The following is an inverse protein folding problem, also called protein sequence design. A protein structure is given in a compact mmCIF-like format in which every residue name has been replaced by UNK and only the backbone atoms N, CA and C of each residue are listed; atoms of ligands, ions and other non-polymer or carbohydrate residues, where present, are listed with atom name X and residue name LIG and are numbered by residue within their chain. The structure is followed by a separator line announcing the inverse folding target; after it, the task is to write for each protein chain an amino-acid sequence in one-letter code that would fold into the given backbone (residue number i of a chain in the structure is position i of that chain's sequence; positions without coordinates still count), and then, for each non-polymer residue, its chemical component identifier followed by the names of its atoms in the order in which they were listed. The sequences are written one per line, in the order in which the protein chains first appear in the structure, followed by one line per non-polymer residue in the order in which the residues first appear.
data_IF_807497381172
#
_entry.id   IF_807497381172
#
_cell.length_a   1.000
_cell.length_b   1.000
_cell.length_c   1.000
_cell.angle_alpha   90.00
_cell.angle_beta   90.00
_cell.angle_gamma   90.00
#
_symmetry.space_group_name_H-M   'P 1'
#
loop_
_entity.id
_entity.type
_entity.pdbx_description
1 polymer ?
#
# COMPACT_ATOMS: atom_id res chain seq x y z
N UNK A 1 4.06 15.54 -10.59
CA UNK A 1 4.38 14.39 -9.92
C UNK A 1 4.04 14.57 -8.44
N UNK A 2 3.40 14.14 -8.07
CA UNK A 2 2.71 13.23 -6.94
C UNK A 2 1.06 13.39 -6.27
N UNK A 3 0.96 11.91 -6.60
CA UNK A 3 0.33 10.67 -6.30
C UNK A 3 -0.01 10.13 -5.36
N UNK A 4 -1.02 10.27 -4.96
CA UNK A 4 -1.12 9.39 -3.13
C UNK A 4 -1.94 10.61 -2.39
N UNK A 5 -3.28 10.37 -2.30
CA UNK A 5 -3.90 10.66 -0.97
C UNK A 5 -4.03 9.40 -0.33
N UNK A 6 -3.86 9.18 0.65
CA UNK A 6 -3.45 8.03 1.23
C UNK A 6 -5.01 7.27 1.52
N UNK A 7 -5.39 6.19 1.13
CA UNK A 7 -6.30 5.68 0.89
C UNK A 7 -6.52 4.95 2.05
N UNK A 8 -7.21 4.69 2.89
CA UNK A 8 -7.72 3.40 3.55
C UNK A 8 -6.53 3.15 4.75
N UNK A 9 -5.83 4.07 5.34
CA UNK A 9 -4.45 4.10 5.84
C UNK A 9 -4.81 4.34 7.52
N UNK A 10 -4.53 3.62 8.78
CA UNK A 10 -3.94 3.57 10.11
C UNK A 10 -2.69 4.23 10.45
N UNK A 11 -2.45 5.26 10.98
CA UNK A 11 -1.47 5.18 11.80
C UNK A 11 -1.35 5.94 13.64
N UNK A 12 -0.48 4.50 14.32
CA UNK A 12 -0.75 5.27 15.40
C UNK A 12 0.98 5.60 15.85
N UNK A 13 0.61 7.02 16.32
CA UNK A 13 1.99 7.29 17.32
C UNK A 13 2.11 7.66 18.70
N UNK A 14 3.27 7.33 19.43
CA UNK A 14 3.38 7.71 20.52
C UNK A 14 3.98 9.24 20.57
N UNK A 15 3.69 9.35 21.68
CA UNK A 15 3.97 10.90 21.73
C UNK A 15 4.35 11.40 23.21
N UNK A 16 5.48 12.16 23.22
CA UNK A 16 5.78 12.72 24.88
C UNK A 16 5.94 13.95 24.58
N UNK A 17 5.33 14.80 25.52
CA UNK A 17 5.10 16.04 25.91
C UNK A 17 6.01 16.33 27.39
N UNK A 18 7.07 16.71 27.23
CA UNK A 18 7.89 17.45 28.24
C UNK A 18 7.67 18.00 29.20
N UNK A 19 7.64 18.35 30.39
CA UNK A 19 7.14 19.74 30.92
C UNK A 19 8.23 20.61 31.15
N UNK A 20 8.71 21.41 30.97
CA UNK A 20 9.82 22.54 31.46
C UNK A 20 9.37 23.76 31.71
N UNK A 21 8.62 23.77 32.83
CA UNK A 21 8.40 25.60 33.11
C UNK A 21 9.58 25.79 33.65
N UNK A 22 10.49 27.23 33.40
CA UNK A 22 11.47 27.83 33.36
C UNK A 22 12.43 27.01 33.19
N UNK A 23 12.39 26.01 32.30
CA UNK A 23 13.55 25.51 32.26
C UNK A 23 13.56 24.30 33.00
N UNK A 24 13.27 23.92 33.60
CA UNK A 24 13.30 23.04 34.72
C UNK A 24 12.56 22.01 34.42
N UNK A 25 13.22 20.39 34.13
CA UNK A 25 12.24 19.62 33.99
C UNK A 25 11.54 18.68 35.15
N UNK A 26 9.86 18.51 35.32
CA UNK A 26 8.83 18.65 35.34
C UNK A 26 8.10 17.08 35.33
N UNK A 27 8.69 16.86 34.48
CA UNK A 27 7.74 15.35 33.77
C UNK A 27 7.72 15.40 32.53
N UNK A 28 6.84 13.75 32.17
CA UNK A 28 6.83 13.56 30.92
C UNK A 28 4.93 13.29 30.82
N UNK A 29 4.22 14.08 30.01
CA UNK A 29 3.22 13.24 29.38
C UNK A 29 3.61 12.08 27.81
N UNK A 30 2.78 11.02 27.72
CA UNK A 30 2.57 10.26 26.70
C UNK A 30 1.15 9.85 26.70
N UNK A 31 1.32 10.24 25.47
CA UNK A 31 -0.37 10.18 24.92
C UNK A 31 0.15 8.81 23.33
N UNK A 32 -0.74 7.94 23.39
CA UNK A 32 -1.11 7.75 22.27
C UNK A 32 -1.72 7.91 21.05
N UNK A 33 -1.91 8.06 20.07
CA UNK A 33 -2.68 8.86 18.70
C UNK A 33 -2.27 7.77 17.42
N UNK A 34 -3.87 7.75 17.15
CA UNK A 34 -3.90 7.00 16.29
C UNK A 34 -5.02 8.11 15.25
N UNK A 35 -4.18 8.18 14.15
CA UNK A 35 -5.23 8.78 13.24
C UNK A 35 -5.72 7.22 11.77
N UNK A 36 -7.02 7.98 11.82
CA UNK A 36 -7.57 6.86 10.34
C UNK A 36 -7.93 7.47 9.20
N UNK A 37 -7.49 7.42 7.85
CA UNK A 37 -8.00 7.61 6.68
C UNK A 37 -9.13 6.53 6.14
N UNK A 38 -10.25 7.02 5.86
CA UNK A 38 -10.76 5.78 5.44
C UNK A 38 -10.61 5.90 3.70
N UNK A 39 -11.76 5.04 2.75
CA UNK A 39 -11.46 5.30 1.32
C UNK A 39 -11.70 6.34 0.64
N UNK A 40 -13.00 6.98 1.15
CA UNK A 40 -13.79 8.51 0.80
C UNK A 40 -12.78 9.58 1.22
N UNK A 41 -11.78 9.22 2.17
CA UNK A 41 -10.33 10.34 2.37
C UNK A 41 -11.26 11.16 3.88
N UNK A 42 -12.21 10.67 4.55
CA UNK A 42 -12.81 10.84 5.99
C UNK A 42 -11.54 10.21 6.92
N UNK A 43 -11.13 11.16 7.59
CA UNK A 43 -10.22 11.27 8.83
C UNK A 43 -11.37 10.64 10.28
N UNK A 44 -10.75 9.88 10.85
CA UNK A 44 -11.09 9.68 12.23
C UNK A 44 -9.79 9.61 13.34
N UNK A 45 -9.86 9.97 14.54
CA UNK A 45 -8.88 10.13 15.04
C UNK A 45 -8.99 9.16 16.54
N UNK A 46 -8.71 8.54 17.39
CA UNK A 46 -8.59 8.33 18.48
C UNK A 46 -6.78 8.60 19.51
N UNK A 47 -7.37 9.11 20.60
CA UNK A 47 -6.05 9.08 21.70
C UNK A 47 -6.48 8.32 22.75
N UNK A 48 -5.45 7.84 23.23
CA UNK A 48 -4.95 6.25 24.09
C UNK A 48 -6.40 5.79 24.08
N UNK A 49 -6.50 5.39 22.99
CA UNK A 49 -8.05 4.29 22.58
C UNK A 49 -9.05 5.13 22.26
N UNK A 50 -9.32 6.22 23.00
CA UNK A 50 -10.41 6.97 22.67
C UNK A 50 -10.77 7.42 21.77
N UNK A 51 -11.83 7.80 21.05
CA UNK A 51 -12.43 8.45 19.84
C UNK A 51 -12.73 10.33 20.22
N UNK A 52 -11.82 10.88 19.34
CA UNK A 52 -11.48 12.26 19.50
C UNK A 52 -11.46 12.87 18.63
N UNK A 53 -12.15 14.21 17.90
CA UNK A 53 -11.94 15.12 17.15
C UNK A 53 -10.59 15.15 16.75
N UNK A 54 -11.04 15.13 15.41
CA UNK A 54 -9.58 15.03 14.22
C UNK A 54 -8.49 16.14 15.04
N UNK A 55 -8.91 17.60 14.77
CA UNK A 55 -8.53 18.40 15.52
C UNK A 55 -7.83 17.87 16.69
N UNK A 56 -8.40 17.99 17.85
CA UNK A 56 -7.77 17.58 18.98
C UNK A 56 -6.52 16.45 18.79
N UNK A 57 -6.52 15.09 18.63
CA UNK A 57 -5.68 14.39 17.87
C UNK A 57 -4.10 15.43 17.11
N UNK A 58 -4.69 16.01 16.40
CA UNK A 58 -3.64 16.78 15.37
C UNK A 58 -2.95 17.64 16.24
N UNK A 59 -3.54 18.62 17.50
CA UNK A 59 -3.19 19.28 18.13
C UNK A 59 -2.20 18.86 19.59
N UNK A 60 -2.50 17.27 19.83
CA UNK A 60 -1.41 16.59 20.59
C UNK A 60 -0.24 16.32 19.82
N UNK A 61 -0.17 15.70 18.90
CA UNK A 61 1.33 15.56 17.62
C UNK A 61 1.61 17.12 17.30
N UNK A 62 1.17 17.70 17.21
CA UNK A 62 1.83 18.92 16.55
C UNK A 62 2.75 19.76 18.09
N UNK A 63 1.94 19.48 19.50
CA UNK A 63 2.33 20.22 20.36
C UNK A 63 3.41 18.98 21.34
N UNK A 64 3.92 17.93 20.99
CA UNK A 64 4.63 16.61 21.44
C UNK A 64 5.76 17.45 20.97
N UNK A 65 6.97 17.15 22.26
CA UNK A 65 8.17 17.37 22.10
C UNK A 65 8.63 15.95 21.19
N UNK A 66 8.16 14.94 21.57
CA UNK A 66 8.81 13.99 20.88
C UNK A 66 7.66 13.19 20.02
N UNK A 67 7.93 12.66 18.82
CA UNK A 67 6.53 11.72 18.14
C UNK A 67 7.40 10.66 17.26
N UNK A 68 6.92 9.06 17.65
CA UNK A 68 7.41 7.97 17.56
C UNK A 68 6.32 7.15 16.57
N UNK A 69 6.20 6.64 15.24
CA UNK A 69 5.31 5.84 14.93
C UNK A 69 5.23 4.36 14.93
N UNK A 70 4.23 4.40 15.76
CA UNK A 70 4.78 2.92 16.48
C UNK A 70 3.53 1.63 15.62
N UNK A 71 3.21 2.20 14.74
CA UNK A 71 2.12 1.20 13.65
C UNK A 71 1.66 2.22 12.91
N UNK A 72 1.49 1.41 11.42
CA UNK A 72 1.31 1.76 9.91
C UNK A 72 0.24 0.71 9.98
N UNK A 73 -1.02 1.01 9.39
CA UNK A 73 -2.01 -0.08 8.91
C UNK A 73 -2.49 0.19 7.47
N UNK A 74 -2.56 -0.21 6.40
CA UNK A 74 -3.35 -0.21 5.27
C UNK A 74 -4.34 -1.30 4.77
N UNK A 75 -5.61 -0.82 4.46
CA UNK A 75 -6.40 -1.68 4.50
C UNK A 75 -7.62 -1.30 2.91
N UNK A 76 -7.47 -2.57 2.55
CA UNK A 76 -7.28 -3.85 2.45
C UNK A 76 -5.58 -3.70 2.51
N UNK A 77 -4.96 -4.76 3.50
CA UNK A 77 -3.60 -4.92 3.23
C UNK A 77 -3.09 -5.13 1.88
N UNK A 78 -1.97 -4.19 1.13
CA UNK A 78 -1.54 -4.89 0.16
C UNK A 78 -1.32 -6.51 -0.15
N UNK A 79 -2.53 -6.81 -1.29
CA UNK A 79 -2.34 -8.61 -1.05
C UNK A 79 -0.79 -8.78 -2.03
N UNK A 80 -0.54 -10.10 -1.27
CA UNK A 80 0.93 -10.26 -1.12
C UNK A 80 0.98 -10.52 -2.87
N UNK A 81 2.32 -10.38 -3.66
CA UNK A 81 2.17 -10.34 -4.79
C UNK A 81 3.40 -11.18 -4.98
N UNK A 82 3.40 -12.05 -6.62
CA UNK A 82 3.66 -12.98 -6.93
C UNK A 82 5.08 -13.93 -7.06
N UNK A 83 6.02 -12.45 -6.42
CA UNK A 83 7.35 -12.36 -6.66
C UNK A 83 7.90 -12.54 -8.02
N UNK A 84 9.06 -12.68 -7.95
CA UNK A 84 10.46 -13.12 -8.84
C UNK A 84 10.42 -13.98 -9.34
N UNK A 85 10.15 -15.51 -9.11
CA UNK A 85 10.14 -17.03 -9.13
C UNK A 85 8.91 -17.24 -10.05
N UNK A 86 7.46 -16.83 -9.90
CA UNK A 86 6.64 -16.52 -10.64
C UNK A 86 6.55 -15.78 -11.62
N UNK A 87 6.87 -14.42 -11.85
CA UNK A 87 6.78 -13.87 -13.09
C UNK A 87 7.44 -14.39 -13.97
N UNK A 88 8.71 -15.38 -13.37
CA UNK A 88 10.10 -15.53 -14.61
C UNK A 88 9.18 -16.72 -14.86
N UNK A 89 7.94 -17.63 -14.56
CA UNK A 89 7.29 -18.65 -15.35
C UNK A 89 6.84 -17.83 -16.06
N UNK A 90 5.66 -17.44 -15.87
CA UNK A 90 4.33 -16.24 -16.70
C UNK A 90 5.39 -15.45 -17.66
N UNK A 91 6.54 -14.90 -17.59
CA UNK A 91 7.40 -14.25 -18.87
C UNK A 91 7.82 -15.48 -19.46
N UNK A 92 7.92 -16.72 -19.14
CA UNK A 92 8.15 -18.08 -19.87
C UNK A 92 7.42 -18.63 -20.90
N UNK A 93 6.28 -18.74 -20.04
CA UNK A 93 4.52 -18.82 -20.78
C UNK A 93 4.52 -18.18 -21.75
N UNK A 94 4.40 -16.75 -21.36
CA UNK A 94 4.37 -15.75 -22.99
C UNK A 94 5.17 -16.12 -23.70
N UNK A 95 6.61 -15.97 -23.91
CA UNK A 95 7.69 -16.51 -25.06
C UNK A 95 7.32 -17.51 -25.44
N UNK A 96 6.67 -18.49 -24.90
CA UNK A 96 6.72 -20.17 -25.66
C UNK A 96 5.20 -20.29 -26.22
N UNK A 97 4.22 -19.36 -26.04
CA UNK A 97 3.39 -18.98 -26.88
C UNK A 97 3.56 -18.20 -28.22
N UNK A 98 4.74 -17.65 -28.50
CA UNK A 98 4.90 -16.92 -29.48
C UNK A 98 5.12 -15.47 -29.34
N UNK A 99 4.35 -14.54 -28.19
CA UNK A 99 4.36 -13.54 -27.96
C UNK A 99 6.08 -12.72 -28.07
N UNK A 100 5.93 -11.74 -28.63
CA UNK A 100 7.61 -10.94 -28.86
C UNK A 100 7.68 -10.45 -27.21
N UNK A 101 9.12 -10.46 -26.72
CA UNK A 101 9.50 -10.33 -25.19
C UNK A 101 8.68 -8.67 -25.55
N UNK A 102 9.17 -7.56 -26.16
CA UNK A 102 8.95 -5.99 -25.83
C UNK A 102 7.85 -6.52 -25.95
N UNK A 103 6.22 -7.10 -25.50
CA UNK A 103 4.87 -6.97 -25.60
C UNK A 103 4.38 -8.05 -24.53
N UNK A 104 5.66 -8.32 -23.52
CA UNK A 104 4.72 -8.85 -22.62
C UNK A 104 4.29 -8.31 -21.50
N UNK A 105 4.80 -7.27 -21.06
CA UNK A 105 4.50 -6.16 -20.09
C UNK A 105 3.40 -5.22 -20.80
N UNK A 106 3.00 -5.00 -22.25
CA UNK A 106 2.13 -4.27 -22.80
C UNK A 106 0.77 -5.05 -22.48
N UNK A 107 1.08 -6.54 -22.94
CA UNK A 107 -0.46 -7.18 -22.64
C UNK A 107 -0.73 -7.57 -21.12
N UNK A 108 0.29 -7.43 -20.59
CA UNK A 108 0.09 -7.55 -18.51
C UNK A 108 -0.87 -6.34 -18.32
N UNK A 109 -0.23 -5.13 -18.33
CA UNK A 109 -1.23 -4.30 -18.50
C UNK A 109 -2.30 -4.22 -19.58
N UNK A 110 -2.62 -4.46 -20.59
CA UNK A 110 -3.78 -4.63 -20.89
C UNK A 110 -5.25 -5.49 -20.60
N UNK A 111 -4.64 -6.69 -19.94
CA UNK A 111 -5.13 -7.74 -19.19
C UNK A 111 -5.90 -6.94 -18.17
N UNK A 112 -4.83 -6.27 -17.50
CA UNK A 112 -5.15 -5.14 -15.97
C UNK A 112 -6.41 -3.94 -16.47
N UNK A 113 -5.82 -3.56 -17.67
CA UNK A 113 -7.09 -2.01 -17.80
C UNK A 113 -6.04 -1.30 -17.92
N UNK A 114 -4.36 -1.02 -18.14
CA UNK A 114 -3.22 0.21 -17.58
C UNK A 114 -3.47 0.49 -19.08
N UNK A 115 -3.07 1.63 -18.81
CA UNK A 115 -2.82 2.70 -20.09
C UNK A 115 -1.09 2.18 -20.33
N UNK A 116 -0.19 2.17 -19.98
CA UNK A 116 0.98 1.80 -19.97
C UNK A 116 1.47 0.58 -19.68
N UNK A 117 2.64 -0.24 -20.00
CA UNK A 117 3.13 -1.42 -19.64
C UNK A 117 3.92 -1.41 -18.64
N UNK A 118 3.68 -2.37 -18.26
CA UNK A 118 4.24 -2.89 -16.44
C UNK A 118 5.86 -2.59 -16.35
N UNK A 119 6.05 -2.40 -15.23
CA UNK A 119 7.83 -2.05 -14.86
C UNK A 119 8.19 -3.92 -14.40
N UNK A 120 7.00 -4.74 -13.84
CA UNK A 120 7.94 -5.85 -13.72
C UNK A 120 6.41 -6.26 -13.46
N UNK A 121 6.24 -8.06 -13.52
CA UNK A 121 5.50 -9.28 -13.64
C UNK A 121 5.50 -9.58 -12.17
N UNK A 122 6.55 -9.08 -11.71
CA UNK A 122 6.98 -9.82 -10.20
C UNK A 122 6.08 -8.79 -8.90
N UNK A 123 5.64 -7.72 -9.47
CA UNK A 123 4.81 -6.91 -8.38
C UNK A 123 3.30 -7.01 -8.74
N UNK A 124 2.88 -7.94 -9.52
CA UNK A 124 1.59 -8.80 -9.35
C UNK A 124 0.79 -9.45 -8.75
N UNK A 125 -0.32 -8.67 -7.72
CA UNK A 125 -1.15 -9.97 -7.13
C UNK A 125 -1.74 -11.01 -7.58
N UNK A 126 -1.61 -12.35 -6.87
CA UNK A 126 -1.90 -13.71 -7.48
C UNK A 126 -3.47 -13.30 -8.13
N UNK A 127 -4.38 -12.82 -7.87
CA UNK A 127 -5.69 -12.32 -9.10
C UNK A 127 -5.09 -11.24 -9.83
N UNK A 128 -4.14 -10.86 -10.11
CA UNK A 128 -3.75 -9.86 -11.42
C UNK A 128 -3.21 -10.97 -12.34
N UNK A 129 -2.03 -11.65 -11.46
CA UNK A 129 -1.38 -12.88 -12.36
C UNK A 129 -2.32 -13.74 -12.99
N UNK A 130 -3.46 -13.88 -12.49
CA UNK A 130 -4.63 -14.91 -12.40
C UNK A 130 -5.74 -14.21 -14.06
N UNK A 131 -5.72 -12.68 -13.93
CA UNK A 131 -6.32 -11.89 -14.64
C UNK A 131 -5.43 -12.07 -16.37
N UNK A 132 -4.03 -11.75 -16.06
CA UNK A 132 -3.04 -11.86 -17.30
C UNK A 132 -2.77 -13.26 -17.67
N UNK A 133 -3.12 -14.22 -17.17
CA UNK A 133 -3.00 -15.75 -17.35
C UNK A 133 -4.30 -15.96 -18.34
N UNK A 134 -5.52 -15.62 -17.93
CA UNK A 134 -6.92 -15.73 -18.59
C UNK A 134 -6.80 -14.89 -19.67
N UNK A 135 -6.58 -13.38 -19.59
CA UNK A 135 -6.21 -12.80 -21.15
C UNK A 135 -5.59 -13.31 -22.19
N UNK A 136 -4.32 -13.93 -21.29
CA UNK A 136 -3.36 -14.49 -22.53
C UNK A 136 -3.78 -15.35 -23.17
N UNK A 137 -4.93 -16.88 -22.34
CA UNK A 137 -5.19 -17.85 -22.88
C UNK A 137 -6.61 -17.40 -24.05
N UNK A 138 -7.09 -16.28 -23.80
CA UNK A 138 -8.28 -15.72 -24.30
C UNK A 138 -7.39 -15.29 -26.06
N UNK A 139 -6.27 -14.48 -26.01
CA UNK A 139 -5.87 -14.53 -27.30
C UNK A 139 -5.12 -15.11 -28.10
N UNK A 140 -4.44 -16.03 -27.30
CA UNK A 140 -3.62 -17.37 -27.80
C UNK A 140 -3.78 -18.56 -26.71
N UNK A 141 -5.02 -19.13 -27.39
CA UNK A 141 -5.74 -20.35 -26.70
C UNK A 141 -4.79 -21.68 -26.91
N UNK A 142 -3.65 -21.75 -27.45
CA UNK A 142 -2.44 -22.58 -27.18
C UNK A 142 -1.68 -22.34 -25.75
N UNK A 143 -2.02 -21.26 -24.90
CA UNK A 143 -1.32 -21.08 -24.00
C UNK A 143 -1.89 -22.18 -22.70
N UNK A 144 -3.09 -22.28 -22.59
CA UNK A 144 -3.63 -23.77 -22.07
C UNK A 144 -2.86 -24.81 -22.06
N UNK A 145 -2.59 -25.61 -22.69
CA UNK A 145 -1.78 -26.52 -23.48
C UNK A 145 0.02 -26.55 -23.20
N UNK A 146 0.53 -25.44 -22.62
CA UNK A 146 1.92 -24.58 -22.29
C UNK A 146 1.96 -24.76 -21.01
N UNK A 147 1.76 -24.44 -20.20
CA UNK A 147 0.84 -24.00 -18.91
C UNK A 147 1.37 -25.38 -18.05
#
# INVERSE_FOLDING_TARGET
MKDSKPRNISRTWETVTEHRPHGEYWGDTLHTVTLTADQHGTLTAQLDGQPVPVADAVRVLHYATRTELIREERTPEPAPVIGKPRAARLHRLMGRVGLPSAQHYALAAAALGEWAPLHSLATLTEQEARAVWVHLCRLYPQARTAA
#
